data_IF_111336598757
#
_entry.id   IF_111336598757
#
_cell.length_a   1.000
_cell.length_b   1.000
_cell.length_c   1.000
_cell.angle_alpha   90.00
_cell.angle_beta   90.00
_cell.angle_gamma   90.00
#
_symmetry.space_group_name_H-M   'P 1'
#
loop_
_entity.id
_entity.type
_entity.pdbx_description
1 polymer ?
#
# COMPACT_ATOMS: atom_id res chain seq x y z
N UNK A 1 21.17 1.90 5.26
CA UNK A 1 20.71 2.51 4.91
C UNK A 1 19.33 2.83 4.03
N UNK A 2 18.18 2.61 4.37
CA UNK A 2 17.32 2.28 3.26
C UNK A 2 17.46 3.51 2.11
N UNK A 3 16.94 3.08 1.21
CA UNK A 3 16.56 4.03 0.15
C UNK A 3 16.24 5.01 -0.04
N UNK A 4 16.15 6.37 0.12
CA UNK A 4 14.72 7.32 0.51
C UNK A 4 14.02 6.99 -0.70
N UNK A 5 13.68 6.22 -1.27
CA UNK A 5 12.67 6.19 -2.58
C UNK A 5 11.93 5.52 -1.42
N UNK A 6 11.84 4.64 -0.88
CA UNK A 6 11.44 3.51 -0.36
C UNK A 6 10.49 4.19 0.84
N UNK A 7 11.11 4.90 1.49
CA UNK A 7 10.58 6.14 2.39
C UNK A 7 9.44 6.79 1.87
N UNK A 8 9.55 7.40 1.22
CA UNK A 8 8.58 8.24 0.48
C UNK A 8 7.78 7.40 0.01
N UNK A 9 8.10 6.82 -0.41
CA UNK A 9 6.71 5.53 -0.98
C UNK A 9 5.93 4.90 -0.12
N UNK A 10 6.32 4.20 1.40
CA UNK A 10 6.05 3.58 2.35
C UNK A 10 4.92 5.13 2.91
N UNK A 11 5.16 6.20 3.09
CA UNK A 11 4.30 7.41 3.64
C UNK A 11 2.71 7.50 2.64
N UNK A 12 3.65 7.77 1.30
CA UNK A 12 2.18 8.19 0.20
C UNK A 12 1.50 6.49 0.32
N UNK A 13 1.98 5.62 -0.04
CA UNK A 13 0.68 4.34 0.14
C UNK A 13 0.38 3.86 1.58
N UNK A 14 1.11 4.47 2.63
CA UNK A 14 -0.29 4.47 4.09
C UNK A 14 -0.89 5.20 4.14
N UNK A 15 -0.52 6.79 3.56
CA UNK A 15 -1.98 7.70 3.40
C UNK A 15 -2.95 7.05 3.21
N UNK A 16 -2.68 6.28 1.69
CA UNK A 16 -4.17 5.54 0.73
C UNK A 16 -4.47 4.69 1.41
N UNK A 17 -3.90 3.83 2.38
CA UNK A 17 -4.56 2.69 3.01
C UNK A 17 -5.64 3.98 4.28
N UNK A 18 -5.09 4.52 4.68
CA UNK A 18 -5.76 5.09 6.17
C UNK A 18 -7.44 5.81 5.05
N UNK A 19 -6.86 5.94 4.14
CA UNK A 19 -8.36 7.17 3.69
C UNK A 19 -9.12 6.14 2.83
N UNK A 20 -8.59 4.36 2.20
CA UNK A 20 -9.51 3.87 1.62
C UNK A 20 -10.06 2.83 3.11
N UNK A 21 -9.25 2.82 4.37
CA UNK A 21 -10.08 1.95 5.02
C UNK A 21 -10.65 3.20 6.15
N UNK A 22 -10.86 3.88 5.97
CA UNK A 22 -10.68 4.90 7.18
C UNK A 22 -10.48 4.78 8.40
N UNK A 23 -9.36 4.42 8.78
CA UNK A 23 -8.36 3.94 10.03
C UNK A 23 -6.87 4.74 10.15
N UNK A 24 -7.03 5.27 10.67
CA UNK A 24 -5.40 6.23 11.21
C UNK A 24 -5.03 5.71 12.16
N UNK A 25 -4.61 4.63 12.66
CA UNK A 25 -4.56 3.50 13.67
C UNK A 25 -3.36 2.72 12.56
N UNK A 26 -3.38 2.72 11.37
CA UNK A 26 -2.42 1.64 10.37
C UNK A 26 -1.19 2.14 10.73
N UNK A 27 -0.03 0.72 10.58
CA UNK A 27 1.10 0.95 10.93
C UNK A 27 1.34 0.63 9.43
N UNK A 28 2.73 0.81 8.75
CA UNK A 28 3.13 -0.17 7.69
C UNK A 28 3.44 -1.19 7.67
N UNK A 29 3.60 -2.31 8.60
CA UNK A 29 3.78 -3.62 8.95
C UNK A 29 2.25 -4.07 9.18
N UNK A 30 1.22 -3.65 9.45
CA UNK A 30 -0.30 -3.81 9.44
C UNK A 30 -0.46 -4.89 8.38
N UNK A 31 -0.88 -5.89 8.35
CA UNK A 31 -1.76 -7.23 7.46
C UNK A 31 -2.94 -6.54 6.78
N UNK A 32 -3.09 -6.49 6.00
CA UNK A 32 -4.48 -5.66 5.29
C UNK A 32 -5.47 -6.74 5.95
N UNK A 33 -5.60 -8.05 5.82
CA UNK A 33 -6.35 -8.77 5.97
C UNK A 33 -6.64 -8.86 7.49
N UNK A 34 -5.75 -8.89 8.27
CA UNK A 34 -5.94 -8.73 9.44
C UNK A 34 -6.88 -7.64 10.30
N UNK A 35 -6.38 -6.11 9.72
CA UNK A 35 -6.91 -5.28 9.99
C UNK A 35 -8.75 -4.91 9.47
N UNK A 36 -9.00 -5.84 8.82
CA UNK A 36 -10.08 -6.18 8.23
C UNK A 36 -10.71 -5.96 6.70
N UNK A 37 -9.29 -5.48 6.00
CA UNK A 37 -9.62 -4.93 5.29
C UNK A 37 -10.01 -5.94 4.02
N UNK A 38 -11.07 -5.79 3.04
CA UNK A 38 -11.04 -6.97 2.27
C UNK A 38 -10.77 -6.72 0.49
N UNK A 39 -10.96 -7.73 -0.43
CA UNK A 39 -10.89 -7.43 -1.78
C UNK A 39 -10.76 -6.34 -2.51
N UNK A 40 -12.13 -5.97 -1.77
CA UNK A 40 -12.49 -4.31 -2.37
C UNK A 40 -11.68 -3.03 -1.96
N UNK A 41 -11.52 -3.11 -0.92
CA UNK A 41 -10.03 -2.12 -0.41
C UNK A 41 -9.06 -2.52 -1.06
N UNK A 42 -8.61 -3.80 -1.17
CA UNK A 42 -7.44 -3.98 -1.82
C UNK A 42 -7.34 -3.53 -3.61
N UNK A 43 -8.65 -3.60 -4.28
CA UNK A 43 -8.29 -3.01 -5.45
C UNK A 43 -8.64 -1.71 -5.50
N UNK A 44 -9.41 -0.72 -4.65
CA UNK A 44 -9.53 1.05 -4.23
C UNK A 44 -7.81 1.43 -4.01
N UNK A 45 -7.10 0.63 -3.29
CA UNK A 45 -6.03 0.86 -2.73
C UNK A 45 -4.83 0.96 -3.86
N UNK A 46 -5.32 -0.25 -4.96
CA UNK A 46 -4.29 -0.29 -5.93
C UNK A 46 -4.73 0.96 -6.99
N UNK A 47 -5.95 0.83 -7.29
CA UNK A 47 -6.45 2.38 -8.36
C UNK A 47 -5.87 3.61 -7.55
N UNK A 48 -5.96 3.96 -5.96
CA UNK A 48 -5.25 4.96 -6.07
C UNK A 48 -4.03 5.03 -6.06
N UNK A 49 -3.18 4.28 -5.64
CA UNK A 49 -1.84 4.11 -5.09
C UNK A 49 -1.21 4.42 -7.16
N UNK A 50 -1.90 3.39 -8.29
CA UNK A 50 -1.53 3.55 -9.50
C UNK A 50 -2.11 5.31 -9.89
N UNK A 51 -2.76 5.72 -9.43
CA UNK A 51 -3.11 7.56 -9.73
C UNK A 51 -1.78 8.15 -9.40
N UNK A 52 -1.58 8.21 -7.72
CA UNK A 52 -0.90 8.88 -7.28
C UNK A 52 0.79 8.45 -7.18
N UNK A 53 0.63 7.44 -8.04
CA UNK A 53 2.53 7.22 -8.00
C UNK A 53 2.67 6.80 -9.74
N UNK A 54 1.67 7.18 -10.40
CA UNK A 54 1.81 7.02 -12.13
C UNK A 54 2.51 5.18 -12.25
N UNK A 55 2.49 4.52 -11.63
CA UNK A 55 2.44 3.15 -11.86
C UNK A 55 1.60 2.13 -11.70
N UNK A 56 2.09 1.21 -12.42
CA UNK A 56 0.95 0.64 -13.18
C UNK A 56 0.77 -0.45 -11.37
N UNK A 57 -0.28 -0.36 -10.16
CA UNK A 57 -0.47 -0.95 -9.47
C UNK A 57 -1.86 -2.28 -9.43
N UNK A 58 -1.68 -3.44 -9.55
CA UNK A 58 -2.71 -4.23 -9.12
C UNK A 58 -3.04 -4.86 -7.93
N UNK A 59 -4.53 -4.85 -8.32
CA UNK A 59 -5.26 -5.73 -6.45
C UNK A 59 -4.20 -6.96 -6.65
N UNK A 60 -3.98 -7.54 -7.32
CA UNK A 60 -2.85 -8.87 -6.61
C UNK A 60 -1.92 -8.99 -5.97
N UNK A 61 -1.20 -7.34 -6.76
CA UNK A 61 -0.33 -7.09 -6.12
C UNK A 61 -0.08 -6.86 -4.23
N UNK A 62 -1.26 -6.12 -4.61
CA UNK A 62 -1.77 -5.43 -3.13
C UNK A 62 -1.73 -6.58 -1.82
N UNK A 63 -3.11 -7.69 -2.09
CA UNK A 63 -3.21 -8.99 -2.01
C UNK A 63 -1.50 -9.83 -1.25
N UNK A 64 -0.88 -9.97 -2.43
CA UNK A 64 0.40 -10.65 -2.48
C UNK A 64 1.27 -9.98 -1.54
N UNK A 65 1.19 -8.76 -1.30
CA UNK A 65 2.31 -7.77 -0.43
C UNK A 65 1.54 -7.85 0.85
N UNK A 66 0.49 -7.87 1.52
CA UNK A 66 -0.01 -7.92 2.35
C UNK A 66 -0.15 -6.81 3.44
N UNK A 67 0.82 -6.22 3.44
CA UNK A 67 1.11 -4.88 4.21
C UNK A 67 1.73 -3.52 3.60
N UNK A 68 2.03 -2.33 4.00
CA UNK A 68 2.47 -0.77 3.06
C UNK A 68 3.84 -1.25 2.74
N UNK A 69 4.83 -1.85 3.76
CA UNK A 69 6.00 -2.27 3.73
C UNK A 69 6.46 -3.20 2.59
N UNK A 70 5.83 -4.25 2.28
CA UNK A 70 5.44 -5.52 1.48
C UNK A 70 5.70 -4.52 -0.24
N UNK A 71 4.41 -3.73 -0.21
CA UNK A 71 3.74 -3.05 -1.23
C UNK A 71 4.98 -2.05 -1.51
N UNK A 72 5.23 -1.27 -0.85
CA UNK A 72 6.69 -0.39 -1.32
C UNK A 72 7.73 -1.10 -1.32
N UNK A 73 7.90 -1.92 -1.12
CA UNK A 73 9.02 -2.35 -1.81
C UNK A 73 9.73 -3.36 -2.87
N UNK A 74 7.85 -4.04 -3.09
CA UNK A 74 7.83 -4.54 -4.16
C UNK A 74 7.98 -3.17 -5.11
N UNK A 75 7.51 -2.34 -5.49
CA UNK A 75 7.30 -0.73 -5.93
C UNK A 75 8.72 -0.38 -6.25
N UNK A 76 9.80 -0.63 -5.48
CA UNK A 76 10.93 0.02 -5.53
C UNK A 76 12.26 -1.06 -6.20
N UNK A 77 11.89 -2.12 -6.45
CA UNK A 77 12.25 -3.25 -7.14
C UNK A 77 12.16 -3.23 -8.45
N UNK A 78 11.44 -1.74 -9.01
CA UNK A 78 11.00 -2.20 -10.46
C UNK A 78 11.11 -0.25 -11.03
#
# INVERSE_FOLDING_TARGET
MKAPDTFTLQTRILSIWKQVLNNENISLDDDLIAIGGQSIDALKIANECQRQLGKPVNMVRVLRSRTVSGLAKSLSQT
#
